data_IF_695469165967
#
_entry.id   IF_695469165967
#
_cell.length_a   1.000
_cell.length_b   1.000
_cell.length_c   1.000
_cell.angle_alpha   90.00
_cell.angle_beta   90.00
_cell.angle_gamma   90.00
#
_symmetry.space_group_name_H-M   'P 1'
#
loop_
_entity.id
_entity.type
_entity.pdbx_description
1 polymer ?
#
# COMPACT_ATOMS: atom_id res chain seq x y z
N UNK A 1 21.22 -2.32 0.45
CA UNK A 1 20.81 -1.29 0.16
C UNK A 1 19.64 -1.07 1.15
N UNK A 2 18.54 0.26 1.51
CA UNK A 2 17.64 -0.26 2.09
C UNK A 2 16.41 -0.19 1.78
N UNK A 3 15.68 -0.86 2.35
CA UNK A 3 14.11 -1.16 2.31
C UNK A 3 13.77 -0.04 1.25
N UNK A 4 12.34 -0.30 0.28
CA UNK A 4 11.54 0.20 -0.45
C UNK A 4 10.39 0.21 -0.70
N UNK A 5 9.98 -0.79 0.21
CA UNK A 5 8.71 -0.81 -0.33
C UNK A 5 8.37 -1.94 1.29
N UNK A 6 7.35 -1.79 1.68
CA UNK A 6 6.49 -2.51 2.80
C UNK A 6 5.22 -3.05 1.76
N UNK A 7 4.78 -4.36 1.92
CA UNK A 7 3.54 -5.00 0.84
C UNK A 7 2.20 -5.63 2.11
N UNK A 8 1.51 -5.59 1.86
CA UNK A 8 0.70 -7.03 2.27
C UNK A 8 -0.58 -7.28 1.53
N UNK A 9 -1.02 -8.55 1.89
CA UNK A 9 -2.21 -9.12 1.07
C UNK A 9 -3.86 -8.44 1.40
N UNK A 10 -4.60 -8.08 1.01
CA UNK A 10 -5.97 -7.81 0.99
C UNK A 10 -6.74 -9.05 0.88
N UNK A 11 -7.49 -9.79 1.19
CA UNK A 11 -8.08 -11.55 0.91
C UNK A 11 -9.55 -11.17 0.11
N UNK A 12 -9.89 -9.71 -0.08
CA UNK A 12 -11.29 -9.61 -0.57
C UNK A 12 -10.86 -9.27 -1.96
N UNK A 13 -9.93 -9.62 -2.97
CA UNK A 13 -9.74 -9.45 -3.66
C UNK A 13 -9.37 -7.77 -4.21
N UNK A 14 -9.03 -6.98 -3.70
CA UNK A 14 -9.16 -5.66 -3.47
C UNK A 14 -7.66 -5.30 -3.32
N UNK A 15 -7.17 -4.21 -3.88
CA UNK A 15 -6.33 -3.67 -3.15
C UNK A 15 -6.50 -1.74 -3.36
N UNK A 16 -6.34 -1.75 -2.06
CA UNK A 16 -6.49 -0.39 -1.95
C UNK A 16 -5.65 -0.06 -0.02
N UNK A 17 -5.76 1.39 -0.24
CA UNK A 17 -5.49 1.62 1.03
C UNK A 17 -5.95 2.14 2.23
N UNK A 18 -6.48 0.95 3.30
CA UNK A 18 -7.53 0.91 4.17
C UNK A 18 -7.25 2.11 5.87
N UNK A 19 -8.13 3.09 6.18
CA UNK A 19 -8.01 4.07 6.81
C UNK A 19 -6.97 2.79 8.22
N UNK A 20 -6.82 1.98 8.53
CA UNK A 20 -6.17 1.15 9.14
C UNK A 20 -5.03 1.06 8.86
N UNK A 21 -4.24 0.58 7.61
CA UNK A 21 -3.13 0.84 6.56
C UNK A 21 -2.88 2.10 6.91
N UNK A 22 -3.29 3.40 6.56
CA UNK A 22 -2.96 4.53 6.65
C UNK A 22 -2.09 5.14 8.26
N UNK A 23 -3.06 4.27 9.18
CA UNK A 23 -2.71 5.07 10.63
C UNK A 23 -1.51 4.25 11.09
N UNK A 24 -1.36 2.91 10.53
CA UNK A 24 -0.03 2.08 11.02
C UNK A 24 1.20 2.28 9.86
N UNK A 25 1.19 3.25 8.83
CA UNK A 25 2.05 3.39 8.35
C UNK A 25 2.28 5.01 8.36
N UNK A 26 1.73 5.55 9.10
CA UNK A 26 1.85 6.76 9.32
C UNK A 26 2.67 7.25 10.63
N UNK A 27 3.29 8.15 10.98
CA UNK A 27 3.92 8.72 11.99
C UNK A 27 2.97 8.61 13.37
N UNK A 28 3.13 8.61 14.56
CA UNK A 28 2.36 9.00 15.66
C UNK A 28 2.69 10.29 16.01
N UNK A 29 3.31 10.79 15.47
CA UNK A 29 3.38 12.49 15.47
C UNK A 29 2.52 13.14 14.36
N UNK A 30 2.25 12.33 12.99
CA UNK A 30 1.60 13.02 12.01
C UNK A 30 1.98 13.66 10.96
N UNK A 31 3.59 13.66 11.45
CA UNK A 31 4.60 14.31 10.37
C UNK A 31 5.08 13.42 9.02
N UNK A 32 4.74 12.52 9.32
CA UNK A 32 5.37 11.93 7.54
C UNK A 32 4.80 10.78 8.07
N UNK A 33 5.56 9.22 7.19
CA UNK A 33 5.28 7.99 7.35
C UNK A 33 6.20 7.53 8.40
N UNK A 34 5.45 6.69 8.69
CA UNK A 34 6.35 5.86 9.76
C UNK A 34 7.75 5.15 9.18
N UNK A 35 8.13 5.18 8.00
CA UNK A 35 9.55 4.41 7.75
C UNK A 35 9.29 5.00 5.95
N UNK A 36 10.06 6.03 5.21
CA UNK A 36 10.38 6.31 4.46
C UNK A 36 10.60 5.13 2.69
N UNK A 37 9.65 4.50 2.97
CA UNK A 37 9.01 3.67 1.79
C UNK A 37 7.64 3.71 1.25
N UNK A 38 7.29 3.22 0.40
CA UNK A 38 6.14 2.94 -0.75
C UNK A 38 5.64 1.82 0.10
N UNK A 39 4.19 1.84 -0.04
CA UNK A 39 3.25 0.59 0.51
C UNK A 39 2.70 0.03 -0.66
N UNK A 40 2.82 -0.81 -0.70
CA UNK A 40 2.11 -2.11 -1.87
C UNK A 40 1.06 -2.75 -1.46
N UNK A 41 -0.46 -2.76 -1.58
CA UNK A 41 -1.43 -3.32 -1.25
C UNK A 41 -1.78 -4.77 -2.98
N UNK A 42 -1.66 -5.93 -2.09
CA UNK A 42 -2.18 -6.57 -3.64
C UNK A 42 -3.51 -7.59 -2.83
N UNK A 43 -4.47 -7.35 -3.85
CA UNK A 43 -5.64 -7.96 -3.71
C UNK A 43 -5.74 -9.80 -3.76
N UNK A 44 -6.00 -10.53 -3.47
CA UNK A 44 -5.77 -12.21 -3.83
C UNK A 44 -7.25 -12.37 -3.39
N UNK A 45 -7.63 -13.56 -4.70
CA UNK A 45 -8.68 -14.27 -3.63
C UNK A 45 -7.83 -15.97 -2.95
N UNK A 46 -8.86 -16.71 -3.31
CA UNK A 46 -8.27 -18.33 -3.01
C UNK A 46 -7.56 -18.74 -4.25
N UNK A 47 -6.96 -18.24 -5.69
CA UNK A 47 -6.64 -19.19 -7.10
C UNK A 47 -5.40 -18.20 -7.05
N UNK A 48 -5.72 -16.17 -7.20
CA UNK A 48 -5.11 -15.70 -7.81
C UNK A 48 -4.45 -14.50 -7.18
N UNK A 49 -3.40 -13.63 -7.53
CA UNK A 49 -3.71 -12.57 -7.80
C UNK A 49 -4.79 -11.47 -8.64
N UNK A 50 -5.52 -11.05 -7.76
CA UNK A 50 -6.78 -10.16 -8.34
C UNK A 50 -6.19 -8.87 -9.09
N UNK A 51 -5.60 -8.01 -8.34
CA UNK A 51 -4.95 -6.63 -8.51
C UNK A 51 -3.95 -6.08 -7.58
N UNK A 52 -3.38 -5.42 -7.56
CA UNK A 52 -2.13 -4.45 -7.00
C UNK A 52 -2.11 -3.13 -7.34
N UNK A 53 -1.72 -2.44 -6.08
CA UNK A 53 -1.79 -1.05 -6.38
C UNK A 53 -0.54 -0.34 -5.12
N UNK A 54 0.14 0.36 -5.43
CA UNK A 54 1.02 1.18 -4.95
C UNK A 54 0.65 2.69 -4.34
N UNK A 55 1.17 2.75 -3.01
CA UNK A 55 1.28 4.14 -2.69
C UNK A 55 2.42 4.74 -1.82
N UNK A 56 2.25 6.35 -2.28
CA UNK A 56 3.77 6.69 -1.45
C UNK A 56 2.94 8.16 -1.10
N UNK A 57 3.93 8.49 0.07
CA UNK A 57 3.60 9.62 0.59
C UNK A 57 3.96 11.39 -0.24
N UNK A 58 2.59 11.90 0.05
CA UNK A 58 2.68 13.22 -0.54
C UNK A 58 2.55 14.09 0.58
N UNK A 59 3.25 14.80 0.76
CA UNK A 59 3.42 16.16 1.46
C UNK A 59 2.43 17.11 1.22
N UNK A 60 1.95 17.25 -0.03
CA UNK A 60 0.65 18.12 -0.60
C UNK A 60 -0.60 17.54 0.23
N UNK A 61 -1.11 16.40 -0.07
CA UNK A 61 -1.57 15.48 0.90
C UNK A 61 -1.85 15.04 2.05
N UNK A 62 -0.65 15.51 2.56
CA UNK A 62 -0.65 14.96 3.69
C UNK A 62 -0.45 13.62 4.36
N UNK A 63 -0.35 12.75 3.01
CA UNK A 63 -0.61 11.05 3.60
C UNK A 63 -0.16 10.56 1.75
N UNK A 64 -0.88 9.17 2.53
CA UNK A 64 -0.51 8.11 0.88
C UNK A 64 -1.65 8.01 -0.19
N UNK A 65 -1.19 8.42 -1.04
CA UNK A 65 -1.84 8.43 -2.58
C UNK A 65 -1.60 7.51 -3.24
N UNK A 66 -2.26 6.99 -4.26
CA UNK A 66 -2.45 5.78 -4.99
C UNK A 66 -0.79 6.68 -6.24
N UNK A 67 -0.26 5.32 -6.69
CA UNK A 67 0.67 6.50 -7.77
C UNK A 67 0.95 5.10 -8.68
N UNK A 68 0.49 3.80 -8.78
CA UNK A 68 0.31 3.62 -8.99
C UNK A 68 -1.03 2.19 -9.34
N UNK A 69 -1.29 1.36 -10.28
CA UNK A 69 -2.12 0.15 -10.06
C UNK A 69 -1.81 -0.96 -11.39
N UNK A 70 -1.63 -2.15 -10.36
CA UNK A 70 -1.38 -3.12 -11.53
C UNK A 70 -2.36 -4.25 -11.42
N UNK A 71 -2.66 -5.03 -12.96
CA UNK A 71 -3.46 -6.08 -13.20
C UNK A 71 -2.99 -6.92 -12.42
N UNK A 72 -3.56 -8.10 -11.86
CA UNK A 72 -3.49 -9.49 -11.27
C UNK A 72 -2.86 -10.49 -12.43
N UNK A 73 -2.47 -11.56 -12.01
CA UNK A 73 -2.10 -12.57 -12.59
C UNK A 73 -2.00 -13.97 -11.49
N UNK A 74 -2.94 -14.78 -12.23
CA UNK A 74 -2.72 -16.71 -11.91
C UNK A 74 -1.14 -17.14 -11.34
N UNK A 75 -1.23 -17.47 -10.40
CA UNK A 75 0.42 -17.49 -9.90
C UNK A 75 0.57 -19.08 -9.76
#
# INVERSE_FOLDING_TARGET
>A
MPARIIFHSHPNGQAYFSPTDREVATSPWGDGPAYPVQQLVVGIDDRRVVEAALFAWSDDEGGFVQIAKFDGADV
#
